data_IF_689709769579
#
_entry.id   IF_689709769579
#
_cell.length_a   1.000
_cell.length_b   1.000
_cell.length_c   1.000
_cell.angle_alpha   90.00
_cell.angle_beta   90.00
_cell.angle_gamma   90.00
#
_symmetry.space_group_name_H-M   'P 1'
#
loop_
_entity.id
_entity.type
_entity.pdbx_description
1 polymer ?
#
# COMPACT_ATOMS: atom_id res chain seq x y z
N UNK A 1 13.09 -1.06 -29.25
CA UNK A 1 12.64 -0.79 -27.64
C UNK A 1 13.20 1.08 -28.24
N UNK A 2 11.62 1.16 -27.39
CA UNK A 2 11.55 2.76 -27.62
C UNK A 2 12.24 3.41 -26.53
N UNK A 3 13.50 4.16 -26.59
CA UNK A 3 14.15 5.17 -25.86
C UNK A 3 13.56 5.95 -25.12
N UNK A 4 12.88 6.01 -24.19
CA UNK A 4 11.53 6.80 -23.03
C UNK A 4 12.80 7.17 -21.77
N UNK A 5 12.85 8.54 -21.83
CA UNK A 5 13.90 9.15 -21.03
C UNK A 5 13.00 9.01 -19.49
N UNK A 6 14.21 8.21 -18.68
CA UNK A 6 13.50 7.63 -17.21
C UNK A 6 13.43 9.00 -15.90
N UNK A 7 12.57 9.89 -16.15
CA UNK A 7 12.29 11.37 -15.63
C UNK A 7 12.55 10.63 -13.69
N UNK A 8 13.70 11.47 -13.28
CA UNK A 8 13.82 10.91 -11.87
C UNK A 8 13.70 12.18 -11.05
N UNK A 9 13.40 12.41 -9.59
CA UNK A 9 13.47 13.56 -8.97
C UNK A 9 14.31 12.81 -7.63
N UNK A 10 14.91 14.05 -7.12
CA UNK A 10 14.96 13.83 -5.76
C UNK A 10 15.12 14.76 -4.67
N UNK A 11 14.63 14.36 -3.42
CA UNK A 11 14.51 14.90 -2.34
C UNK A 11 15.65 15.47 -1.83
N UNK A 12 16.09 16.69 -1.58
CA UNK A 12 17.49 17.49 -0.99
C UNK A 12 17.47 17.37 1.16
N UNK A 13 16.43 16.68 1.33
CA UNK A 13 16.29 16.57 2.48
C UNK A 13 16.04 15.02 3.11
N UNK A 14 15.88 14.27 2.40
CA UNK A 14 16.28 12.75 3.10
C UNK A 14 17.07 12.49 1.69
N UNK A 15 17.72 13.01 1.35
CA UNK A 15 19.05 11.95 0.10
C UNK A 15 17.78 11.00 -1.03
N UNK A 16 16.55 10.52 -0.87
CA UNK A 16 15.83 10.10 -1.89
C UNK A 16 15.49 10.68 -3.14
N UNK A 17 15.51 9.59 -3.72
CA UNK A 17 15.02 9.57 -5.29
C UNK A 17 13.90 8.67 -5.97
N UNK A 18 13.04 9.36 -6.66
CA UNK A 18 11.84 8.45 -7.36
C UNK A 18 11.77 9.02 -8.47
N UNK A 19 11.18 8.40 -9.32
CA UNK A 19 10.80 7.97 -10.47
C UNK A 19 9.68 8.89 -10.67
N UNK A 20 9.37 9.91 -11.67
CA UNK A 20 8.20 10.65 -11.91
C UNK A 20 7.61 10.64 -13.22
N UNK A 21 8.61 10.39 -13.89
CA UNK A 21 8.49 10.13 -15.62
C UNK A 21 6.90 8.81 -15.74
N UNK A 22 7.18 7.71 -15.10
CA UNK A 22 5.85 6.52 -14.85
C UNK A 22 4.88 6.93 -14.32
N UNK A 23 4.24 7.82 -13.93
CA UNK A 23 3.01 8.91 -13.57
C UNK A 23 2.76 9.71 -13.84
N UNK A 24 3.62 10.75 -13.92
CA UNK A 24 3.64 12.47 -14.59
C UNK A 24 3.36 12.68 -15.93
N UNK A 25 2.69 12.15 -16.82
CA UNK A 25 2.95 12.98 -18.28
C UNK A 25 1.90 13.67 -18.08
N UNK A 26 1.98 14.52 -18.75
CA UNK A 26 0.95 15.89 -19.57
C UNK A 26 -0.24 15.61 -20.73
N UNK A 27 -0.41 13.73 -20.63
CA UNK A 27 -1.31 13.28 -21.40
C UNK A 27 -2.75 13.31 -20.38
N UNK A 28 -3.58 13.29 -21.43
CA UNK A 28 -4.99 13.81 -20.89
C UNK A 28 -5.90 12.18 -20.60
N UNK A 29 -6.26 12.09 -19.85
CA UNK A 29 -7.07 11.03 -18.99
C UNK A 29 -7.00 9.54 -19.57
N UNK A 30 -7.71 9.61 -20.85
CA UNK A 30 -7.42 8.35 -21.61
C UNK A 30 -6.64 7.41 -21.86
N UNK A 31 -5.45 8.23 -22.04
CA UNK A 31 -3.98 8.06 -22.89
C UNK A 31 -3.31 7.72 -21.13
N UNK A 32 -3.39 8.23 -20.31
CA UNK A 32 -3.01 7.73 -18.97
C UNK A 32 -3.51 6.32 -18.23
N UNK A 33 -5.04 5.87 -18.71
CA UNK A 33 -5.29 5.07 -18.32
C UNK A 33 -4.84 3.84 -19.26
N UNK A 34 -4.26 3.80 -20.38
CA UNK A 34 -4.04 2.89 -21.69
C UNK A 34 -2.38 2.53 -21.00
N UNK A 35 -1.69 3.92 -20.34
CA UNK A 35 -0.53 3.79 -20.26
C UNK A 35 -0.09 3.49 -18.79
N UNK A 36 -1.44 3.25 -17.82
CA UNK A 36 -1.32 3.27 -16.41
C UNK A 36 -0.07 1.87 -16.08
N UNK A 37 1.07 2.04 -14.84
CA UNK A 37 2.04 1.54 -14.73
C UNK A 37 1.68 0.41 -13.98
N UNK A 38 0.58 0.65 -13.40
CA UNK A 38 -0.71 0.16 -12.13
C UNK A 38 -1.93 -1.10 -12.75
N UNK A 39 -1.46 -0.45 -14.08
CA UNK A 39 -2.80 -1.37 -14.68
C UNK A 39 -4.26 -2.22 -14.11
N UNK A 40 -4.47 -3.13 -14.46
CA UNK A 40 -5.78 -4.18 -14.04
C UNK A 40 -5.37 -5.21 -13.40
N UNK A 41 -3.85 -5.57 -13.56
CA UNK A 41 -3.14 -6.20 -12.63
C UNK A 41 -2.60 -5.77 -11.00
N UNK A 42 -3.63 -5.87 -10.28
CA UNK A 42 -3.79 -5.31 -8.88
C UNK A 42 -3.03 -6.11 -8.34
N UNK A 43 -2.33 -5.79 -7.59
CA UNK A 43 -1.33 -6.48 -6.11
C UNK A 43 -1.99 -6.20 -4.51
N UNK A 44 -2.79 -5.02 -5.29
CA UNK A 44 -4.34 -5.07 -4.14
C UNK A 44 -4.63 -5.96 -3.16
N UNK A 45 -4.26 -6.77 -2.77
CA UNK A 45 -4.77 -7.75 -1.70
C UNK A 45 -5.99 -7.52 -0.75
N UNK A 46 -6.93 -7.52 -1.33
CA UNK A 46 -7.93 -7.56 -0.14
C UNK A 46 -8.00 -7.73 1.20
N UNK A 47 -7.88 -6.90 2.35
CA UNK A 47 -7.35 -6.40 3.75
C UNK A 47 -7.99 -8.04 4.07
N UNK A 48 -9.18 -8.55 3.79
CA UNK A 48 -9.29 -10.07 4.62
C UNK A 48 -8.11 -10.99 4.57
N UNK A 49 -7.65 -11.12 3.15
CA UNK A 49 -6.83 -12.04 2.45
C UNK A 49 -5.78 -11.50 3.28
N UNK A 50 -5.09 -10.27 3.21
CA UNK A 50 -3.60 -10.17 3.92
C UNK A 50 -4.00 -10.42 5.28
N UNK A 51 -5.38 -10.33 6.34
CA UNK A 51 -5.24 -10.63 7.36
C UNK A 51 -5.15 -12.29 7.89
N UNK A 52 -5.45 -13.13 6.95
CA UNK A 52 -5.64 -14.38 7.24
C UNK A 52 -4.21 -15.19 6.98
N UNK A 53 -3.36 -14.53 6.36
CA UNK A 53 -1.68 -15.29 5.65
C UNK A 53 -1.08 -14.49 6.96
N UNK A 54 -0.98 -13.08 7.31
CA UNK A 54 -0.66 -12.16 8.10
C UNK A 54 -0.37 -12.90 9.11
N UNK A 55 0.75 -13.23 9.99
CA UNK A 55 0.76 -13.18 11.78
C UNK A 55 0.15 -11.80 12.10
N UNK A 56 0.48 -11.08 11.95
CA UNK A 56 -0.02 -9.67 12.74
C UNK A 56 -1.26 -9.76 12.47
N UNK A 57 -2.38 -9.77 11.74
CA UNK A 57 -3.66 -10.08 11.69
C UNK A 57 -4.13 -11.40 12.51
N UNK A 58 -3.66 -12.32 12.85
CA UNK A 58 -3.63 -13.17 13.97
C UNK A 58 -3.31 -12.45 15.27
N UNK A 59 -2.43 -12.19 15.05
CA UNK A 59 -1.89 -11.85 16.56
C UNK A 59 -2.61 -10.29 17.44
N UNK A 60 -3.47 -9.54 16.51
CA UNK A 60 -3.88 -8.17 16.77
C UNK A 60 -5.40 -9.27 17.39
N UNK A 61 -5.81 -10.21 16.37
CA UNK A 61 -7.52 -10.65 16.92
C UNK A 61 -7.06 -11.39 18.29
N UNK A 62 -5.99 -12.18 18.55
CA UNK A 62 -5.65 -12.64 19.88
C UNK A 62 -5.72 -11.07 20.96
N UNK A 63 -4.74 -10.38 20.78
CA UNK A 63 -4.48 -9.51 21.72
C UNK A 63 -5.87 -9.05 21.98
N UNK A 64 -6.95 -8.77 21.19
CA UNK A 64 -8.36 -7.77 21.47
C UNK A 64 -9.40 -8.71 22.43
N UNK A 65 -8.92 -10.49 21.90
CA UNK A 65 -9.44 -10.90 22.75
C UNK A 65 -9.40 -11.25 24.47
N UNK A 66 -7.88 -11.57 24.37
CA UNK A 66 -7.11 -11.30 25.95
C UNK A 66 -7.77 -9.68 25.98
N UNK A 67 -7.28 -8.74 26.12
CA UNK A 67 -7.51 -7.42 26.12
C UNK A 67 -9.08 -7.23 26.65
N UNK A 68 -9.97 -8.15 25.93
CA UNK A 68 -11.52 -8.37 26.36
C UNK A 68 -11.78 -8.83 27.55
N UNK A 69 -11.01 -9.91 27.62
CA UNK A 69 -11.14 -11.39 28.44
C UNK A 69 -10.82 -10.68 29.83
N UNK A 70 -9.70 -9.51 30.13
CA UNK A 70 -8.79 -8.60 31.00
C UNK A 70 -9.88 -8.17 31.42
N UNK A 71 -10.17 -6.71 30.82
CA UNK A 71 -11.01 -5.44 31.37
C UNK A 71 -12.35 -6.46 31.48
N UNK A 72 -13.02 -7.40 30.93
CA UNK A 72 -14.36 -8.14 31.95
C UNK A 72 -13.77 -8.40 33.39
N UNK A 73 -12.95 -9.33 33.49
CA UNK A 73 -12.54 -9.91 34.83
C UNK A 73 -11.87 -8.53 35.76
N UNK A 74 -11.20 -7.51 35.16
CA UNK A 74 -11.07 -6.34 36.19
C UNK A 74 -11.65 -5.51 36.11
N UNK A 75 -12.46 -5.29 35.29
CA UNK A 75 -13.79 -4.38 35.51
C UNK A 75 -15.21 -4.57 35.40
N UNK A 76 -15.70 -5.84 35.58
CA UNK A 76 -16.89 -6.58 35.49
C UNK A 76 -17.67 -6.11 34.46
N UNK A 77 -17.44 -5.42 33.38
CA UNK A 77 -18.21 -5.28 32.22
C UNK A 77 -18.16 -6.12 31.05
#
# INVERSE_FOLDING_TARGET
>A
MSDQEIRTEACGRCSMSAVVGAVSDDQGDEERAERDPFGEARIEVDESSIRRVSPAGFLSDLKDRIDALGRRLAYGK
#
